data_IF_827438686439
#
_entry.id   IF_827438686439
#
_cell.length_a   1.000
_cell.length_b   1.000
_cell.length_c   1.000
_cell.angle_alpha   90.00
_cell.angle_beta   90.00
_cell.angle_gamma   90.00
#
_symmetry.space_group_name_H-M   'P 1'
#
loop_
_entity.id
_entity.type
_entity.pdbx_description
1 polymer ?
#
# COMPACT_ATOMS: atom_id res chain seq x y z
N UNK A 1 -6.78 10.68 -5.27
CA UNK A 1 -5.93 9.88 -6.41
C UNK A 1 -4.46 10.10 -6.25
N UNK A 2 -3.54 9.38 -5.78
CA UNK A 2 -2.59 9.40 -5.33
C UNK A 2 -1.36 8.76 -6.42
N UNK A 3 -0.41 9.40 -6.92
CA UNK A 3 0.58 8.81 -7.62
C UNK A 3 1.82 8.46 -7.12
N UNK A 4 2.77 7.30 -7.21
CA UNK A 4 3.73 7.29 -6.31
C UNK A 4 4.92 6.89 -7.68
N UNK A 5 6.08 7.66 -7.30
CA UNK A 5 7.15 7.24 -8.05
C UNK A 5 8.49 6.89 -7.38
N UNK A 6 8.47 5.75 -7.72
CA UNK A 6 10.37 4.98 -7.33
C UNK A 6 10.76 4.74 -8.62
N UNK A 7 12.24 5.25 -8.89
CA UNK A 7 13.33 5.04 -9.93
C UNK A 7 13.79 3.46 -9.89
N UNK A 8 13.04 2.66 -11.03
CA UNK A 8 12.71 3.02 -12.36
C UNK A 8 11.59 3.07 -12.26
N UNK A 9 10.46 4.43 -12.73
CA UNK A 9 9.38 5.26 -12.92
C UNK A 9 8.25 4.10 -12.94
N UNK A 10 8.11 3.11 -11.84
CA UNK A 10 6.53 2.80 -11.85
C UNK A 10 5.76 3.25 -10.72
N UNK A 11 4.51 3.51 -11.79
CA UNK A 11 3.33 4.06 -11.13
C UNK A 11 2.51 2.82 -10.20
N UNK A 12 2.58 2.58 -9.31
CA UNK A 12 1.47 2.04 -8.40
C UNK A 12 0.38 3.14 -8.34
N UNK A 13 -1.05 2.15 -9.07
CA UNK A 13 -2.31 2.79 -8.23
C UNK A 13 -2.93 2.00 -7.64
N UNK A 14 -2.80 2.77 -6.29
CA UNK A 14 -3.38 2.21 -5.33
C UNK A 14 -5.24 2.74 -4.70
N UNK A 15 -6.10 1.67 -4.88
CA UNK A 15 -7.22 2.62 -5.00
C UNK A 15 -7.51 2.48 -3.38
N UNK A 16 -8.04 4.07 -3.36
CA UNK A 16 -8.04 4.23 -0.83
C UNK A 16 -9.65 4.56 -0.80
N UNK A 17 -10.61 3.51 0.25
CA UNK A 17 -11.87 3.97 0.10
C UNK A 17 -11.84 5.35 0.93
N UNK A 18 -12.71 5.65 1.10
CA UNK A 18 -13.28 7.39 1.65
C UNK A 18 -12.92 7.49 2.75
N UNK A 19 -13.19 6.35 3.50
CA UNK A 19 -12.98 5.98 5.14
C UNK A 19 -11.69 6.05 5.34
N UNK A 20 -10.38 6.25 5.22
CA UNK A 20 -8.89 6.06 5.00
C UNK A 20 -8.90 7.53 4.71
N UNK A 21 -8.19 8.34 5.80
CA UNK A 21 -7.53 9.35 5.98
C UNK A 21 -6.47 9.22 6.73
N UNK A 22 -5.24 10.57 6.30
CA UNK A 22 -3.73 10.33 6.72
C UNK A 22 -3.33 9.08 6.40
N UNK A 23 -3.03 8.75 5.42
CA UNK A 23 -2.50 7.39 5.10
C UNK A 23 -1.06 7.88 4.45
N UNK A 24 0.44 6.97 4.83
CA UNK A 24 1.48 7.14 5.04
C UNK A 24 1.99 5.94 4.44
N UNK A 25 2.89 5.38 3.48
CA UNK A 25 3.64 4.37 3.39
C UNK A 25 4.95 4.61 4.09
N UNK A 26 5.20 3.73 5.17
CA UNK A 26 6.36 3.61 6.51
C UNK A 26 6.75 2.86 5.73
N UNK A 27 7.16 1.40 4.91
CA UNK A 27 8.41 0.58 4.65
C UNK A 27 7.63 0.15 3.36
N UNK A 28 8.96 0.14 2.61
CA UNK A 28 8.73 -1.27 1.64
C UNK A 28 9.95 -1.71 1.16
N UNK A 29 10.20 -3.04 1.62
CA UNK A 29 11.27 -3.87 1.66
C UNK A 29 11.55 -5.46 0.31
N UNK A 30 11.77 -5.49 0.02
CA UNK A 30 11.68 -6.50 -1.19
C UNK A 30 11.93 -7.80 -0.21
N UNK A 31 11.08 -8.52 -0.78
CA UNK A 31 10.96 -10.28 0.14
C UNK A 31 12.11 -10.99 -0.45
N UNK A 32 13.24 -11.88 0.33
CA UNK A 32 13.70 -12.49 0.34
C UNK A 32 13.62 -13.74 -0.52
N UNK A 33 12.64 -14.25 -0.78
CA UNK A 33 11.87 -15.64 -1.42
C UNK A 33 11.91 -14.85 -3.40
N UNK A 34 11.20 -13.81 -3.32
CA UNK A 34 11.17 -13.46 -4.96
C UNK A 34 11.32 -11.52 -5.07
N UNK A 35 12.20 -11.40 -5.72
CA UNK A 35 13.05 -10.16 -5.91
C UNK A 35 11.78 -9.44 -6.95
N UNK A 36 10.59 -9.86 -6.96
CA UNK A 36 9.61 -9.05 -7.55
C UNK A 36 8.67 -8.68 -6.94
N UNK A 37 8.88 -10.05 -5.56
CA UNK A 37 7.81 -9.47 -4.57
C UNK A 37 8.23 -8.47 -3.14
N UNK A 38 7.36 -7.05 -2.59
CA UNK A 38 7.53 -6.26 -1.90
C UNK A 38 6.49 -6.72 -0.50
N UNK A 39 7.19 -6.51 0.38
CA UNK A 39 6.39 -6.59 2.07
C UNK A 39 6.31 -4.67 1.87
N UNK A 40 5.08 -4.46 2.11
CA UNK A 40 4.67 -3.06 2.16
C UNK A 40 3.67 -2.78 3.40
N UNK A 41 4.37 -1.70 3.80
CA UNK A 41 3.64 -1.04 5.39
C UNK A 41 2.66 -0.13 5.26
N UNK A 42 1.52 0.21 5.52
CA UNK A 42 1.03 1.83 5.56
C UNK A 42 0.28 1.59 6.86
N UNK A 43 0.78 3.06 7.36
CA UNK A 43 0.07 3.51 8.47
C UNK A 43 -0.95 4.18 7.55
N UNK A 44 -2.62 4.26 8.55
CA UNK A 44 -3.66 4.96 8.07
C UNK A 44 -4.40 5.60 9.38
N UNK A 45 -5.10 6.56 9.62
CA UNK A 45 -5.96 6.95 9.96
C UNK A 45 -7.41 6.20 9.38
N UNK A 46 -8.27 5.76 10.58
CA UNK A 46 -9.87 5.36 9.83
C UNK A 46 -10.82 5.66 10.93
N UNK A 47 -11.67 7.09 10.30
CA UNK A 47 -12.71 7.19 11.36
C UNK A 47 -13.54 5.89 11.76
N UNK A 48 -13.99 6.00 13.00
CA UNK A 48 -14.95 5.32 13.81
C UNK A 48 -16.30 5.14 13.46
N UNK A 49 -17.74 4.34 13.63
CA UNK A 49 -18.52 4.29 13.82
C UNK A 49 -18.98 5.68 14.67
N UNK A 50 -18.10 5.52 15.73
CA UNK A 50 -18.80 7.18 16.89
C UNK A 50 -17.95 8.22 16.62
N UNK A 51 -17.67 8.48 15.24
CA UNK A 51 -17.06 9.95 15.06
C UNK A 51 -15.51 10.05 15.88
N UNK A 52 -14.60 9.04 16.64
CA UNK A 52 -12.95 9.41 16.20
C UNK A 52 -12.68 9.03 15.36
N UNK A 53 -11.03 8.98 15.54
CA UNK A 53 -10.40 8.72 14.34
C UNK A 53 -8.93 7.81 15.56
N UNK A 54 -8.98 6.56 14.39
CA UNK A 54 -7.60 5.81 15.30
C UNK A 54 -7.01 5.54 13.67
N UNK A 55 -6.11 5.26 14.52
CA UNK A 55 -4.33 5.33 13.87
C UNK A 55 -4.56 3.31 13.82
N UNK A 56 -3.98 2.69 12.53
CA UNK A 56 -4.04 1.59 12.19
C UNK A 56 -2.56 1.50 11.11
N UNK A 57 -2.24 0.27 11.36
CA UNK A 57 -0.91 -0.41 10.71
C UNK A 57 -1.67 -1.20 9.76
N UNK A 58 -1.54 -1.60 8.80
CA UNK A 58 -1.10 -3.04 8.21
C UNK A 58 -0.16 -2.73 7.02
N UNK A 59 0.13 -4.62 7.40
CA UNK A 59 1.43 -5.10 6.17
C UNK A 59 0.35 -5.54 5.31
N UNK A 60 1.08 -6.14 4.19
CA UNK A 60 0.86 -6.81 2.70
C UNK A 60 1.77 -6.81 2.22
N UNK A 61 1.61 -8.11 1.21
CA UNK A 61 2.52 -8.49 0.27
C UNK A 61 2.11 -7.94 -1.24
N UNK A 62 3.11 -7.22 -2.02
CA UNK A 62 2.55 -6.96 -3.06
C UNK A 62 3.58 -7.32 -4.18
N UNK A 63 3.23 -7.87 -5.35
CA UNK A 63 3.75 -8.69 -6.33
C UNK A 63 3.31 -7.88 -8.36
N UNK A 64 4.40 -7.46 -8.77
CA UNK A 64 4.17 -6.48 -9.90
C UNK A 64 3.29 -7.96 -11.19
N UNK A 65 2.53 -7.03 -11.39
CA UNK A 65 1.38 -7.79 -12.50
C UNK A 65 1.73 -7.78 -13.58
N UNK A 66 1.43 -8.81 -14.27
CA UNK A 66 1.87 -8.87 -15.74
C UNK A 66 0.99 -7.92 -16.78
N UNK A 67 0.47 -6.95 -16.24
CA UNK A 67 0.04 -5.71 -16.94
C UNK A 67 0.69 -4.72 -16.17
N UNK A 68 1.29 -3.63 -17.13
CA UNK A 68 1.90 -2.72 -16.92
C UNK A 68 1.51 -1.86 -16.05
N UNK A 69 1.96 -1.27 -14.46
CA UNK A 69 1.38 -0.57 -13.62
C UNK A 69 0.54 -0.95 -12.73
N UNK A 70 0.07 -1.95 -12.81
CA UNK A 70 -0.86 -2.85 -11.70
C UNK A 70 -0.10 -4.27 -11.24
N UNK A 71 -0.64 -3.81 -9.80
CA UNK A 71 0.18 -4.49 -8.68
C UNK A 71 -1.08 -5.41 -8.37
N UNK A 72 -0.65 -6.46 -7.49
CA UNK A 72 -1.36 -7.54 -6.76
C UNK A 72 -1.12 -7.81 -5.57
N UNK A 73 -2.21 -7.23 -4.88
CA UNK A 73 -1.95 -7.15 -3.42
C UNK A 73 -2.34 -8.60 -3.13
N UNK A 74 -1.73 -9.45 -1.81
CA UNK A 74 -1.84 -10.54 -0.88
C UNK A 74 -1.95 -10.23 0.31
N UNK A 75 -3.18 -10.79 0.89
CA UNK A 75 -3.13 -10.65 2.37
C UNK A 75 -2.27 -11.52 2.97
N UNK A 76 -1.55 -10.94 3.85
CA UNK A 76 -0.71 -11.89 4.77
C UNK A 76 -1.57 -12.96 5.75
#
# INVERSE_FOLDING_TARGET
>A
MVVFYTRPLVKARLRIPDSLQNYTVTAIAPLADDPGRFDVEVHFEARTPFGGTTAHRARFQMKRAAVEGEWIVTAR
#
